data_IF_495903908855
#
_entry.id   IF_495903908855
#
_cell.length_a   1.000
_cell.length_b   1.000
_cell.length_c   1.000
_cell.angle_alpha   90.00
_cell.angle_beta   90.00
_cell.angle_gamma   90.00
#
_symmetry.space_group_name_H-M   'P 1'
#
loop_
_entity.id
_entity.type
_entity.pdbx_description
1 polymer ?
#
# COMPACT_ATOMS: atom_id res chain seq x y z
N UNK A 1 -18.16 27.06 -6.98
CA UNK A 1 -17.59 25.88 -7.41
C UNK A 1 -17.33 25.15 -6.93
N UNK A 2 -18.29 23.87 -6.56
CA UNK A 2 -17.91 22.08 -6.06
C UNK A 2 -16.61 21.74 -7.10
N UNK A 3 -15.82 20.90 -6.89
CA UNK A 3 -15.21 20.10 -7.60
C UNK A 3 -15.70 19.04 -7.43
N UNK A 4 -16.37 18.56 -8.78
CA UNK A 4 -16.58 17.18 -8.75
C UNK A 4 -15.48 15.93 -8.09
N UNK A 5 -15.65 15.66 -7.26
CA UNK A 5 -14.33 14.58 -6.85
C UNK A 5 -14.27 13.70 -7.97
N UNK A 6 -13.13 13.43 -8.43
CA UNK A 6 -12.55 13.20 -9.65
C UNK A 6 -13.07 11.89 -9.45
N UNK A 7 -13.57 10.60 -10.78
CA UNK A 7 -13.76 9.68 -10.48
C UNK A 7 -12.54 8.58 -9.85
N UNK A 8 -12.08 8.79 -9.23
CA UNK A 8 -10.94 7.81 -8.48
C UNK A 8 -10.92 6.44 -8.97
N UNK A 9 -10.20 5.74 -9.66
CA UNK A 9 -10.38 4.47 -9.72
C UNK A 9 -10.94 3.60 -8.80
N UNK A 10 -12.11 2.71 -9.68
CA UNK A 10 -13.05 2.13 -8.62
C UNK A 10 -11.78 0.65 -8.09
N UNK A 11 -10.95 0.29 -8.40
CA UNK A 11 -9.46 -0.56 -8.25
C UNK A 11 -8.98 0.47 -7.20
N UNK A 12 -7.96 -0.11 -6.37
CA UNK A 12 -7.57 0.73 -4.91
C UNK A 12 -6.19 0.34 -5.38
N UNK A 13 -5.61 1.58 -5.01
CA UNK A 13 -4.20 1.63 -5.16
C UNK A 13 -3.43 2.03 -4.14
N UNK A 14 -2.06 0.99 -4.21
CA UNK A 14 -1.38 1.13 -3.15
C UNK A 14 0.27 1.34 -3.71
N UNK A 15 0.19 2.99 -3.01
CA UNK A 15 1.84 3.34 -2.68
C UNK A 15 2.88 2.46 -2.01
N UNK A 16 3.85 2.32 -1.91
CA UNK A 16 5.19 1.79 -1.35
C UNK A 16 6.33 2.76 -1.22
N UNK A 17 6.62 3.76 -0.02
CA UNK A 17 7.80 4.43 0.19
C UNK A 17 8.72 3.60 0.68
N UNK A 18 10.12 3.54 -0.11
CA UNK A 18 11.14 3.02 0.66
C UNK A 18 12.69 4.04 0.57
N UNK A 19 12.26 4.82 0.43
CA UNK A 19 12.96 6.12 0.84
C UNK A 19 14.13 5.96 1.84
N UNK A 20 15.89 6.56 1.86
CA UNK A 20 16.25 6.47 3.31
C UNK A 20 15.64 6.95 4.17
N UNK A 21 14.59 8.17 4.31
CA UNK A 21 14.42 8.57 5.40
C UNK A 21 12.89 8.21 5.55
N UNK A 22 12.03 7.77 4.91
CA UNK A 22 10.79 7.44 4.81
C UNK A 22 10.59 5.72 4.36
N UNK A 23 9.68 5.42 5.19
CA UNK A 23 9.18 4.18 4.88
C UNK A 23 8.04 3.97 5.12
N UNK A 24 7.35 3.73 4.09
CA UNK A 24 5.98 3.72 4.13
C UNK A 24 4.98 2.86 3.23
N UNK A 25 3.76 2.62 3.73
CA UNK A 25 2.63 1.81 2.70
C UNK A 25 0.98 3.07 2.55
N UNK A 26 0.91 3.34 1.76
CA UNK A 26 -0.36 3.91 1.31
C UNK A 26 -1.10 3.76 0.18
N UNK A 27 -2.30 3.27 1.07
CA UNK A 27 -3.14 2.90 0.24
C UNK A 27 -4.98 3.71 0.00
N UNK A 28 -4.69 3.47 -1.50
CA UNK A 28 -5.89 4.60 -2.06
C UNK A 28 -7.03 4.21 -2.26
N UNK A 29 -8.22 4.73 -1.69
CA UNK A 29 -9.54 4.48 -2.80
C UNK A 29 -10.24 5.65 -2.44
N UNK A 30 -11.46 5.75 -3.52
CA UNK A 30 -12.23 6.93 -3.66
C UNK A 30 -11.58 7.98 -3.67
N UNK A 31 -11.06 8.50 -3.41
CA UNK A 31 -9.92 10.14 -3.55
C UNK A 31 -10.24 10.65 -1.97
N UNK A 32 -10.52 9.60 -0.44
CA UNK A 32 -10.61 9.83 0.36
C UNK A 32 -10.24 8.97 1.85
N UNK A 33 -9.37 7.91 1.38
CA UNK A 33 -8.84 7.63 2.18
C UNK A 33 -7.28 6.85 2.31
N UNK A 34 -6.56 6.95 3.32
CA UNK A 34 -5.20 7.13 3.34
C UNK A 34 -5.08 6.45 4.25
N UNK A 35 -4.07 5.05 4.26
CA UNK A 35 -3.74 4.35 5.27
C UNK A 35 -2.25 4.32 5.27
N UNK A 36 -1.70 5.35 6.10
CA UNK A 36 -0.16 5.49 5.90
C UNK A 36 0.57 4.83 7.31
N UNK A 37 1.29 4.02 6.95
CA UNK A 37 1.94 3.62 8.19
C UNK A 37 3.70 3.65 7.89
N UNK A 38 4.22 4.43 9.09
CA UNK A 38 5.01 4.77 9.47
C UNK A 38 6.01 3.71 9.89
N UNK A 39 7.30 3.09 9.10
CA UNK A 39 8.10 2.77 10.41
C UNK A 39 8.39 3.66 11.39
N UNK A 40 8.80 2.95 12.71
CA UNK A 40 8.91 3.35 14.18
C UNK A 40 9.79 4.58 13.88
N UNK A 41 11.11 4.56 13.62
CA UNK A 41 11.95 5.23 13.09
C UNK A 41 11.53 6.83 12.25
N UNK A 42 11.06 6.66 11.49
CA UNK A 42 10.52 8.21 10.54
C UNK A 42 10.05 9.19 10.98
N UNK A 43 10.96 9.94 10.88
CA UNK A 43 10.64 11.01 10.89
C UNK A 43 10.26 11.75 10.02
N UNK A 44 8.74 12.26 9.56
CA UNK A 44 8.12 13.01 8.50
C UNK A 44 7.35 13.67 8.91
N UNK A 45 7.47 15.24 8.37
CA UNK A 45 6.63 16.53 9.05
C UNK A 45 5.13 15.77 7.78
N UNK A 46 5.00 14.90 7.03
CA UNK A 46 3.71 14.58 6.08
C UNK A 46 2.94 13.66 6.95
N UNK A 47 4.18 12.65 8.09
CA UNK A 47 3.17 11.97 9.22
C UNK A 47 2.94 12.76 10.38
N UNK A 48 2.85 14.07 10.43
CA UNK A 48 2.34 15.12 11.13
C UNK A 48 1.07 15.73 10.77
N UNK A 49 1.08 15.64 9.64
CA UNK A 49 -0.12 16.27 8.58
C UNK A 49 -1.00 15.66 8.48
N UNK A 50 -0.90 14.21 8.09
CA UNK A 50 -1.93 13.20 8.35
C UNK A 50 -2.75 13.07 9.39
N UNK A 51 -2.01 13.37 10.54
CA UNK A 51 -2.68 13.07 11.57
C UNK A 51 -3.71 14.37 12.02
N UNK A 52 -3.98 15.57 10.72
CA UNK A 52 -5.00 16.33 11.30
C UNK A 52 -6.18 16.20 10.44
N UNK A 53 -6.15 15.39 9.04
CA UNK A 53 -7.30 15.47 8.59
C UNK A 53 -7.63 14.25 7.84
N UNK A 54 -7.82 13.83 6.95
CA UNK A 54 -8.59 12.60 5.78
C UNK A 54 -7.91 11.01 6.04
N UNK A 55 -6.57 12.03 6.71
CA UNK A 55 -5.85 10.21 6.75
C UNK A 55 -5.46 9.72 8.12
N UNK A 56 -5.63 8.18 7.85
CA UNK A 56 -5.77 7.49 9.13
C UNK A 56 -4.44 6.87 9.61
N UNK A 57 -4.12 6.77 10.39
CA UNK A 57 -3.07 6.25 11.03
C UNK A 57 -3.02 4.92 11.73
N UNK A 58 -2.61 3.58 11.39
CA UNK A 58 -3.22 1.94 11.97
C UNK A 58 -1.96 1.54 12.27
N UNK A 59 -2.30 1.34 13.41
CA UNK A 59 -0.65 0.68 14.78
C UNK A 59 -1.48 -0.79 14.66
N UNK A 60 -1.91 -1.41 14.09
CA UNK A 60 -1.99 -2.51 13.61
C UNK A 60 -0.82 -3.55 13.50
N UNK A 61 -0.21 -4.38 14.26
CA UNK A 61 0.77 -4.94 14.35
C UNK A 61 1.26 -6.21 13.04
N UNK A 62 0.16 -6.83 13.10
CA UNK A 62 0.16 -7.45 11.37
C UNK A 62 0.34 -6.66 10.32
N UNK A 63 -0.49 -5.19 9.89
CA UNK A 63 -0.06 -4.35 9.48
C UNK A 63 1.33 -3.98 9.32
N UNK A 64 1.65 -3.98 10.52
CA UNK A 64 2.67 -2.90 10.48
C UNK A 64 4.35 -4.45 9.34
N UNK A 65 3.54 -5.60 9.69
CA UNK A 65 4.74 -6.69 9.27
C UNK A 65 4.41 -6.52 7.83
N UNK A 66 3.44 -7.04 7.44
CA UNK A 66 3.18 -6.89 6.06
C UNK A 66 3.58 -5.63 5.18
N UNK A 67 3.42 -4.36 6.25
CA UNK A 67 4.06 -2.96 5.27
C UNK A 67 5.83 -3.26 5.27
N UNK A 68 6.16 -3.89 6.36
CA UNK A 68 7.74 -3.98 6.34
C UNK A 68 8.57 -5.09 5.41
N UNK A 69 7.73 -6.22 4.66
CA UNK A 69 7.59 -6.71 3.44
C UNK A 69 8.01 -6.34 2.40
N UNK A 70 6.53 -6.10 2.39
CA UNK A 70 6.57 -4.90 1.29
C UNK A 70 7.63 -3.68 0.83
N UNK A 71 8.05 -3.33 1.76
CA UNK A 71 8.92 -1.96 1.92
C UNK A 71 10.43 -2.99 1.15
N UNK A 72 10.40 -3.93 1.79
CA UNK A 72 11.94 -4.74 1.56
C UNK A 72 11.63 -5.46 0.23
N UNK A 73 10.54 -6.19 -0.09
CA UNK A 73 10.56 -6.64 -1.76
C UNK A 73 10.54 -5.24 -2.18
N UNK A 74 10.20 -4.00 -2.22
CA UNK A 74 10.39 -3.58 -3.37
C UNK A 74 11.67 -2.63 -3.32
N UNK A 75 12.42 -3.20 -2.07
CA UNK A 75 13.97 -2.50 -1.91
C UNK A 75 14.70 -3.71 -3.26
N UNK A 76 14.12 -5.04 -2.90
CA UNK A 76 14.69 -5.65 -3.98
C UNK A 76 15.00 -5.82 -5.37
N UNK A 77 13.38 -5.44 -5.76
CA UNK A 77 13.18 -5.09 -6.96
C UNK A 77 13.69 -3.84 -7.55
N UNK A 78 13.58 -2.98 -6.26
CA UNK A 78 14.77 -1.64 -7.01
C UNK A 78 16.02 -1.96 -7.21
N UNK A 79 16.69 -2.57 -6.59
CA UNK A 79 18.20 -2.79 -6.82
C UNK A 79 18.49 -3.81 -7.82
N UNK A 80 17.66 -4.91 -7.78
CA UNK A 80 17.86 -5.87 -9.65
C UNK A 80 16.88 -5.03 -10.70
N UNK A 81 16.13 -3.77 -10.38
CA UNK A 81 15.85 -3.07 -11.80
C UNK A 81 16.56 -1.77 -11.84
N UNK A 82 17.72 -1.68 -11.41
CA UNK A 82 18.65 -0.14 -11.03
C UNK A 82 17.73 1.06 -11.04
N UNK A 83 16.39 0.87 -10.33
CA UNK A 83 15.17 2.05 -10.18
C UNK A 83 15.79 2.79 -9.55
N UNK A 84 15.39 4.21 -9.56
CA UNK A 84 16.17 5.26 -8.75
C UNK A 84 14.68 5.84 -8.06
N UNK A 85 13.65 4.98 -8.36
CA UNK A 85 12.40 5.80 -7.49
C UNK A 85 12.56 5.25 -6.37
N UNK A 86 11.92 6.24 -5.59
CA UNK A 86 11.67 6.02 -3.61
C UNK A 86 10.01 5.40 -3.47
N UNK A 87 9.07 5.78 -4.70
CA UNK A 87 7.88 5.61 -4.52
C UNK A 87 7.48 4.15 -5.56
N UNK A 88 7.02 3.71 -5.25
CA UNK A 88 6.31 2.21 -5.75
C UNK A 88 5.13 2.33 -6.12
N UNK A 89 4.19 2.68 -6.63
CA UNK A 89 2.73 3.22 -6.89
C UNK A 89 2.14 2.18 -7.70
N UNK A 90 1.17 1.69 -7.95
CA UNK A 90 0.16 0.46 -8.60
C UNK A 90 -0.93 0.70 -8.09
N UNK A 91 -1.62 -0.22 -9.54
CA UNK A 91 -3.24 -0.83 -8.65
C UNK A 91 -2.85 -2.01 -8.22
N UNK A 92 -3.73 -2.19 -7.02
CA UNK A 92 -4.24 -3.24 -6.76
C UNK A 92 -5.05 -4.18 -6.87
N UNK A 93 -5.20 -5.20 -8.17
CA UNK A 93 -6.06 -5.86 -8.06
C UNK A 93 -6.40 -7.26 -6.99
N UNK A 94 -7.61 -6.78 -6.83
CA UNK A 94 -8.11 -7.64 -5.81
C UNK A 94 -9.12 -9.52 -6.36
N UNK A 95 -8.70 -10.51 -5.85
CA UNK A 95 -9.00 -11.53 -6.92
C UNK A 95 -9.63 -12.54 -5.20
N UNK A 96 -10.43 -13.42 -5.74
CA UNK A 96 -10.92 -14.48 -4.10
C UNK A 96 -9.91 -14.42 -3.74
N UNK A 97 -8.65 -15.16 -3.64
CA UNK A 97 -7.70 -16.02 -3.12
C UNK A 97 -6.42 -15.29 -2.99
N UNK A 98 -6.03 -14.35 -3.96
CA UNK A 98 -5.11 -13.36 -4.12
C UNK A 98 -5.17 -12.32 -4.43
N UNK A 99 -4.35 -11.25 -4.29
CA UNK A 99 -3.68 -10.12 -4.44
C UNK A 99 -2.70 -9.70 -5.22
N UNK A 100 -3.60 -8.93 -6.54
CA UNK A 100 -2.15 -8.61 -7.35
C UNK A 100 -1.80 -7.20 -7.58
N UNK A 101 -0.22 -6.88 -7.55
CA UNK A 101 0.15 -5.56 -7.32
C UNK A 101 0.54 -4.90 -8.36
N UNK A 102 0.78 -4.35 -9.19
CA UNK A 102 1.42 -3.73 -9.89
C UNK A 102 2.18 -2.41 -10.54
N UNK A 103 2.97 -2.07 -9.11
CA UNK A 103 3.80 -0.97 -8.91
C UNK A 103 4.51 -0.52 -10.54
N UNK A 104 4.51 0.75 -10.67
CA UNK A 104 5.69 1.40 -11.58
C UNK A 104 7.24 0.94 -10.91
N UNK A 105 7.73 0.49 -11.18
CA UNK A 105 9.43 0.47 -11.43
C UNK A 105 10.22 1.61 -12.18
N UNK A 106 9.70 1.84 -13.08
CA UNK A 106 10.22 2.92 -14.22
C UNK A 106 8.85 4.15 -14.63
N UNK A 107 9.29 4.79 -15.58
CA UNK A 107 8.23 5.38 -16.28
C UNK A 107 7.16 4.33 -17.47
N UNK A 108 7.94 3.38 -17.81
CA UNK A 108 7.67 2.65 -18.94
C UNK A 108 7.49 1.26 -18.01
N UNK A 109 7.68 1.14 -17.09
CA UNK A 109 7.83 -0.30 -17.09
C UNK A 109 7.02 -0.93 -15.93
N UNK A 110 6.51 -1.87 -15.23
CA UNK A 110 6.09 -2.06 -13.83
C UNK A 110 6.48 -3.27 -13.47
N UNK A 111 6.36 -4.01 -12.53
CA UNK A 111 6.67 -4.96 -11.70
C UNK A 111 5.21 -6.21 -11.75
N UNK A 112 4.76 -6.98 -11.39
CA UNK A 112 4.38 -7.72 -10.64
C UNK A 112 4.19 -8.20 -9.50
N UNK A 113 3.71 -7.95 -8.91
CA UNK A 113 3.08 -8.53 -7.48
C UNK A 113 2.37 -9.29 -7.39
N UNK A 114 2.10 -10.46 -7.00
CA UNK A 114 1.03 -11.60 -6.40
C UNK A 114 1.14 -12.13 -5.48
N UNK A 115 0.44 -12.03 -4.39
CA UNK A 115 0.25 -12.04 -3.27
C UNK A 115 -0.71 -12.92 -2.25
N UNK A 116 -0.33 -13.91 -2.43
CA UNK A 116 -1.07 -15.62 -2.22
C UNK A 116 -0.76 -16.12 -0.86
N UNK A 117 -1.47 -15.75 0.57
CA UNK A 117 -1.21 -16.15 1.77
C UNK A 117 0.01 -15.83 2.29
N UNK A 118 0.58 -16.52 2.49
CA UNK A 118 2.57 -15.95 3.20
C UNK A 118 3.45 -16.10 1.95
N UNK A 119 2.37 -16.55 0.92
CA UNK A 119 3.82 -16.31 -0.16
C UNK A 119 3.31 -15.41 -1.54
N UNK A 120 4.75 -14.87 -1.59
CA UNK A 120 4.89 -13.72 -2.53
C UNK A 120 5.42 -13.70 -3.59
N UNK A 121 5.19 -13.71 -4.92
CA UNK A 121 5.29 -14.20 -6.25
C UNK A 121 5.65 -12.27 -6.57
N UNK A 122 7.61 -12.10 -6.89
CA UNK A 122 7.32 -10.83 -7.45
C UNK A 122 8.34 -11.04 -8.77
N UNK A 123 7.62 -10.31 -10.18
CA UNK A 123 8.03 -10.89 -11.39
C UNK A 123 8.46 -9.33 -11.87
N UNK A 124 9.94 -9.05 -13.02
CA UNK A 124 9.71 -8.30 -13.71
C UNK A 124 10.39 -8.32 -14.65
N UNK A 125 9.46 -8.78 -15.87
CA UNK A 125 10.02 -9.51 -17.25
C UNK A 125 11.08 -9.17 -17.41
N UNK A 126 12.05 -9.79 -18.29
CA UNK A 126 13.34 -9.95 -18.15
C UNK A 126 14.29 -9.78 -17.69
N UNK A 127 14.17 -9.63 -16.26
CA UNK A 127 14.93 -9.25 -15.22
C UNK A 127 14.74 -9.89 -14.13
N UNK A 128 13.89 -10.10 -13.03
CA UNK A 128 13.91 -10.44 -12.05
C UNK A 128 12.25 -11.56 -11.83
N UNK A 129 12.78 -13.00 -11.17
CA UNK A 129 11.46 -13.61 -10.55
C UNK A 129 11.89 -13.84 -9.36
N UNK A 130 11.17 -13.83 -8.33
CA UNK A 130 11.54 -14.29 -6.94
C UNK A 130 10.42 -14.56 -6.39
N UNK A 131 10.13 -15.93 -5.92
CA UNK A 131 9.13 -16.39 -5.14
C UNK A 131 9.59 -16.40 -3.67
N UNK A 132 9.11 -16.14 -2.28
CA UNK A 132 9.36 -15.32 -1.37
C UNK A 132 8.12 -16.08 0.02
N UNK A 133 8.82 -16.77 0.67
CA UNK A 133 7.96 -16.98 2.16
C UNK A 133 8.02 -16.27 2.95
N UNK A 134 6.76 -15.61 3.43
CA UNK A 134 6.96 -14.75 4.73
C UNK A 134 6.36 -15.26 5.99
N UNK A 135 6.73 -14.98 6.96
CA UNK A 135 6.14 -15.19 8.31
C UNK A 135 4.57 -14.65 8.98
N UNK A 136 4.05 -13.47 7.95
CA UNK A 136 3.24 -13.09 7.76
C UNK A 136 2.08 -13.08 6.75
N UNK A 137 0.87 -13.26 6.77
CA UNK A 137 0.35 -13.62 5.78
C UNK A 137 -0.15 -11.65 5.18
N UNK A 138 0.11 -11.89 4.44
CA UNK A 138 0.48 -10.43 3.91
C UNK A 138 -0.86 -9.83 2.91
N UNK A 139 -1.85 -10.41 2.46
CA UNK A 139 -2.99 -10.84 1.30
C UNK A 139 -3.78 -10.55 2.66
N UNK A 140 -4.53 -10.71 4.15
CA UNK A 140 -5.78 -10.38 4.79
C UNK A 140 -5.00 -9.27 5.56
N UNK A 141 -3.93 -8.92 5.30
CA UNK A 141 -3.70 -7.71 5.81
C UNK A 141 -3.93 -6.59 5.22
N UNK A 142 -4.15 -6.38 3.78
CA UNK A 142 -4.08 -5.75 2.98
C UNK A 142 -5.86 -5.59 2.91
N UNK A 143 -6.69 -6.98 3.07
CA UNK A 143 -7.82 -7.00 3.24
C UNK A 143 -8.45 -6.49 4.33
N UNK A 144 -8.07 -6.43 5.07
CA UNK A 144 -8.41 -5.94 6.30
C UNK A 144 -8.46 -4.23 6.34
N UNK A 145 -7.13 -3.55 6.05
CA UNK A 145 -7.57 -2.23 5.56
C UNK A 145 -8.36 -1.65 4.46
N UNK A 146 -8.42 -2.45 3.18
CA UNK A 146 -9.49 -2.22 2.24
C UNK A 146 -11.24 -2.14 2.91
N UNK A 147 -11.03 -3.04 4.21
CA UNK A 147 -12.71 -3.49 4.06
C UNK A 147 -12.83 -2.28 5.23
N UNK A 148 -11.74 -1.39 6.04
CA UNK A 148 -12.04 -0.30 6.99
C UNK A 148 -11.98 1.09 5.94
N UNK A 149 -11.48 0.76 5.06
CA UNK A 149 -11.48 2.10 3.88
C UNK A 149 -12.53 1.91 3.89
N UNK A 150 -13.64 0.77 3.15
CA UNK A 150 -15.19 0.81 2.30
C UNK A 150 -15.82 0.98 3.82
N UNK A 151 -15.85 0.42 4.86
CA UNK A 151 -16.59 1.06 5.78
C UNK A 151 -16.43 3.19 5.69
N UNK A 152 -15.25 3.55 6.01
CA UNK A 152 -14.90 5.33 5.93
C UNK A 152 -16.08 5.38 4.69
N UNK A 153 -16.25 5.04 3.51
CA UNK A 153 -16.54 5.41 2.35
C UNK A 153 -18.04 5.63 2.04
N UNK A 154 -18.49 4.10 2.85
CA UNK A 154 -20.29 4.47 2.63
C UNK A 154 -20.49 5.26 3.85
N UNK A 155 -19.55 6.00 4.98
CA UNK A 155 -20.23 6.96 5.82
C UNK A 155 -21.01 6.00 6.64
N UNK A 156 -20.54 4.40 7.06
CA UNK A 156 -21.25 3.65 8.64
C UNK A 156 -20.48 4.42 10.10
N UNK A 157 -19.42 4.95 9.33
CA UNK A 157 -18.12 5.23 10.46
C UNK A 157 -18.82 7.05 11.20
N UNK A 158 -19.84 7.67 10.14
CA UNK A 158 -20.46 8.59 10.91
C UNK A 158 -20.90 8.88 11.77
N UNK A 159 -21.44 7.40 13.10
CA UNK A 159 -22.21 7.35 14.33
C UNK A 159 -21.08 6.83 15.12
N UNK A 160 -19.90 6.85 14.83
CA UNK A 160 -18.86 6.63 16.09
C UNK A 160 -18.21 7.33 16.94
N UNK A 161 -18.43 8.69 16.26
CA UNK A 161 -18.42 10.15 17.42
C UNK A 161 -19.66 10.36 18.26
N UNK A 162 -20.31 9.40 18.71
CA UNK A 162 -21.18 9.28 20.06
C UNK A 162 -21.07 8.51 20.97
N UNK A 163 -20.24 7.86 21.11
CA UNK A 163 -19.80 7.00 22.67
C UNK A 163 -18.44 7.30 22.74
#
# INVERSE_FOLDING_TARGET
MGSSPSKGSKEPILSVITSPYIKSITLIKGGKAFLLQYHAETRSLYAALVANGYEELVRDGEVLRAARILTRLMRIIAKSTKSRYYSFTGVLKLDSSKITFKPYISPTSTATVIMDGNVILAEVPGLLRKKIKTSVDVEPALRHILKRMEKLLSGDDARLDDL
#
